data_IF_140125822828
#
_entry.id   IF_140125822828
#
_cell.length_a   1.000
_cell.length_b   1.000
_cell.length_c   1.000
_cell.angle_alpha   90.00
_cell.angle_beta   90.00
_cell.angle_gamma   90.00
#
_symmetry.space_group_name_H-M   'P 1'
#
loop_
_entity.id
_entity.type
_entity.pdbx_description
1 polymer ?
#
# COMPACT_ATOMS: atom_id res chain seq x y z
N UNK A 1 18.66 -8.51 -0.60
CA UNK A 1 17.18 -9.55 0.11
C UNK A 1 16.32 -8.58 -0.20
N UNK A 2 15.27 -8.70 -0.94
CA UNK A 2 14.25 -7.82 -1.41
C UNK A 2 12.71 -7.80 -0.17
N UNK A 3 13.23 -6.29 0.81
CA UNK A 3 12.15 -6.52 2.30
C UNK A 3 10.77 -6.36 1.47
N UNK A 4 9.96 -6.83 1.27
CA UNK A 4 8.55 -6.56 1.83
C UNK A 4 8.01 -5.65 2.37
N UNK A 5 7.67 -4.43 1.73
CA UNK A 5 7.35 -3.32 2.59
C UNK A 5 5.77 -3.62 3.83
N UNK A 6 5.76 -3.04 4.94
CA UNK A 6 4.71 -3.65 6.03
C UNK A 6 3.59 -3.36 5.40
N UNK A 7 3.22 -1.66 4.75
CA UNK A 7 2.07 -1.70 4.56
C UNK A 7 1.07 -2.20 3.38
N UNK A 8 2.27 -2.97 2.94
CA UNK A 8 1.87 -4.27 2.03
C UNK A 8 1.32 -5.48 2.88
N UNK A 9 1.89 -5.84 3.48
CA UNK A 9 1.96 -7.27 4.37
C UNK A 9 0.59 -6.78 5.38
N UNK A 10 0.62 -5.68 5.85
CA UNK A 10 -0.64 -5.40 6.49
C UNK A 10 -2.15 -5.35 5.63
N UNK A 11 -1.41 -4.80 4.22
CA UNK A 11 -2.99 -4.53 3.44
C UNK A 11 -3.78 -5.84 3.16
N UNK A 12 -2.62 -6.77 2.65
CA UNK A 12 -3.01 -8.48 2.91
C UNK A 12 -3.35 -9.19 3.29
N UNK A 13 -3.33 -8.90 5.21
CA UNK A 13 -3.60 -9.48 6.34
C UNK A 13 -5.05 -8.88 6.15
N UNK A 14 -5.13 -7.53 6.23
CA UNK A 14 -6.60 -7.28 6.01
C UNK A 14 -7.97 -7.77 5.41
N UNK A 15 -6.99 -8.06 3.98
CA UNK A 15 -7.85 -8.80 2.69
C UNK A 15 -8.57 -10.32 2.98
N UNK A 16 -7.37 -10.44 3.96
CA UNK A 16 -7.75 -12.00 4.25
C UNK A 16 -8.83 -12.54 5.32
N UNK A 17 -8.60 -11.46 6.08
CA UNK A 17 -9.68 -11.19 7.36
C UNK A 17 -10.90 -10.88 6.74
N UNK A 18 -10.95 -9.90 5.97
CA UNK A 18 -12.39 -9.46 4.67
C UNK A 18 -12.94 -10.49 4.36
N UNK A 19 -12.16 -11.45 3.70
CA UNK A 19 -12.65 -12.77 3.16
C UNK A 19 -12.67 -14.07 3.60
N UNK A 20 -12.29 -13.84 5.03
CA UNK A 20 -12.23 -15.06 5.85
C UNK A 20 -14.35 -15.66 5.93
N UNK A 21 -14.81 -16.50 5.53
CA UNK A 21 -15.55 -17.19 5.74
C UNK A 21 -16.46 -16.76 6.99
N UNK A 22 -16.08 -16.69 8.06
CA UNK A 22 -16.91 -16.13 9.15
C UNK A 22 -17.18 -14.47 8.82
N UNK A 23 -16.13 -13.92 8.78
CA UNK A 23 -16.40 -12.54 8.89
C UNK A 23 -17.29 -11.93 6.97
N UNK A 24 -17.34 -12.85 6.29
CA UNK A 24 -18.14 -12.80 4.98
C UNK A 24 -19.57 -12.68 5.73
N UNK A 25 -19.92 -14.28 6.10
CA UNK A 25 -21.02 -14.30 6.85
C UNK A 25 -21.80 -13.35 7.94
N UNK A 26 -20.54 -13.10 8.76
CA UNK A 26 -21.09 -12.03 9.60
C UNK A 26 -21.60 -10.48 9.18
N UNK A 27 -20.91 -10.01 7.94
CA UNK A 27 -21.12 -9.04 7.34
C UNK A 27 -22.64 -9.00 6.52
N UNK A 28 -23.25 -10.27 6.23
CA UNK A 28 -24.76 -10.15 5.91
C UNK A 28 -25.85 -9.96 6.68
N UNK A 29 -25.26 -10.02 8.28
CA UNK A 29 -26.14 -9.99 9.14
C UNK A 29 -26.63 -8.62 9.65
N UNK A 30 -25.48 -7.60 8.91
CA UNK A 30 -26.06 -6.07 9.72
C UNK A 30 -25.50 -5.04 8.71
N UNK A 31 -26.13 -4.09 8.65
CA UNK A 31 -25.63 -2.74 7.79
C UNK A 31 -24.11 -2.61 8.44
N UNK A 32 -24.15 -2.53 9.73
CA UNK A 32 -22.87 -1.99 10.74
C UNK A 32 -21.64 -3.01 10.59
N UNK A 33 -22.05 -3.88 10.39
CA UNK A 33 -21.05 -5.74 10.06
C UNK A 33 -20.63 -5.11 8.99
N UNK A 34 -21.69 -5.43 7.58
CA UNK A 34 -21.01 -4.64 6.52
C UNK A 34 -20.47 -3.76 6.37
N UNK A 35 -20.58 -2.57 6.32
CA UNK A 35 -19.77 -0.94 6.21
C UNK A 35 -18.40 -1.21 7.01
N UNK A 36 -18.02 -1.95 8.48
CA UNK A 36 -16.97 -2.65 8.59
C UNK A 36 -16.24 -3.00 7.82
N UNK A 37 -16.73 -4.35 7.20
CA UNK A 37 -15.51 -5.01 6.26
C UNK A 37 -15.53 -4.20 4.70
N UNK A 38 -16.41 -3.50 4.44
CA UNK A 38 -16.15 -2.20 3.86
C UNK A 38 -14.73 -1.75 4.00
N UNK A 39 -15.03 -1.19 5.17
CA UNK A 39 -13.78 -0.13 5.73
C UNK A 39 -12.30 -0.76 5.45
N UNK A 40 -12.78 -2.00 5.93
CA UNK A 40 -11.32 -2.78 6.24
C UNK A 40 -10.72 -2.80 4.83
N UNK A 41 -11.42 -2.89 3.86
CA UNK A 41 -11.01 -3.30 2.33
C UNK A 41 -10.63 -1.63 1.90
N UNK A 42 -11.38 -1.15 2.31
CA UNK A 42 -11.03 0.45 1.90
C UNK A 42 -9.72 0.83 2.50
N UNK A 43 -9.22 0.45 4.05
CA UNK A 43 -7.94 0.48 4.43
C UNK A 43 -7.11 -0.11 3.85
N UNK A 44 -7.36 -1.19 3.55
CA UNK A 44 -5.90 -2.50 2.63
C UNK A 44 -5.71 -1.54 1.26
N UNK A 45 -6.84 -0.84 0.78
CA UNK A 45 -6.98 -0.54 -0.47
C UNK A 45 -5.59 1.34 -0.27
N UNK A 46 -5.68 1.79 0.82
CA UNK A 46 -5.17 2.87 1.11
C UNK A 46 -3.61 2.54 1.31
N UNK A 47 -3.72 1.28 2.42
CA UNK A 47 -1.93 0.83 2.68
C UNK A 47 -1.21 0.53 1.18
N UNK A 48 -2.16 -0.14 0.52
CA UNK A 48 -1.15 -0.34 -0.92
C UNK A 48 -1.19 0.63 -2.30
N UNK A 49 -1.86 1.78 -1.89
CA UNK A 49 -2.07 2.90 -2.52
C UNK A 49 -0.59 4.25 -2.19
N UNK A 50 -0.41 4.09 -0.58
CA UNK A 50 0.23 4.89 0.23
C UNK A 50 1.84 4.15 0.14
N UNK A 51 1.89 3.07 -0.01
CA UNK A 51 2.93 2.34 -0.47
C UNK A 51 3.54 2.79 -1.93
N UNK A 52 2.22 2.51 -2.87
CA UNK A 52 2.69 2.90 -4.21
C UNK A 52 3.02 4.56 -4.24
N UNK A 53 2.47 5.19 -3.51
CA UNK A 53 2.96 6.38 -3.59
C UNK A 53 4.15 6.70 -3.29
N UNK A 54 4.48 6.16 -2.48
CA UNK A 54 5.93 6.32 -1.74
C UNK A 54 7.28 5.94 -2.34
N UNK A 55 7.14 4.68 -3.46
CA UNK A 55 7.60 4.60 -4.33
C UNK A 55 8.27 4.95 -5.26
N UNK A 56 6.48 5.85 -5.95
CA UNK A 56 6.99 6.93 -6.95
C UNK A 56 7.69 8.21 -6.45
N UNK A 57 7.49 8.91 -5.47
CA UNK A 57 8.39 9.91 -4.78
C UNK A 57 10.07 9.47 -4.65
N UNK A 58 10.19 8.36 -4.28
CA UNK A 58 11.70 7.94 -4.24
C UNK A 58 12.15 7.53 -5.82
N UNK A 59 11.41 7.37 -6.62
CA UNK A 59 11.54 6.47 -7.97
C UNK A 59 12.17 8.36 -8.15
N UNK A 60 11.27 9.59 -8.34
CA UNK A 60 11.60 10.66 -8.85
C UNK A 60 13.26 11.35 -7.82
N UNK A 61 12.80 11.30 -6.39
CA UNK A 61 14.36 11.84 -5.77
C UNK A 61 15.50 10.59 -6.46
N UNK A 62 15.10 9.56 -6.85
CA UNK A 62 16.64 8.93 -7.61
C UNK A 62 16.89 9.02 -8.75
N UNK A 63 15.89 9.64 -9.46
CA UNK A 63 16.27 10.19 -11.08
C UNK A 63 16.50 12.06 -11.04
N UNK A 64 16.55 12.78 -9.93
CA UNK A 64 16.70 13.97 -9.78
C UNK A 64 18.36 13.64 -9.51
N UNK A 65 18.67 12.95 -8.28
CA UNK A 65 20.20 12.70 -7.82
C UNK A 65 21.20 12.30 -8.78
N UNK A 66 20.83 11.63 -10.07
CA UNK A 66 21.74 10.85 -10.65
C UNK A 66 21.79 12.12 -11.83
N UNK A 67 20.65 13.12 -12.26
CA UNK A 67 20.68 14.02 -12.76
C UNK A 67 21.95 15.26 -12.66
N UNK A 68 22.08 15.79 -11.45
CA UNK A 68 23.08 16.33 -10.60
C UNK A 68 24.31 15.47 -10.78
N UNK A 69 24.42 14.30 -10.47
CA UNK A 69 25.50 14.13 -10.42
C UNK A 69 26.35 13.55 -11.85
N UNK A 70 25.72 13.87 -12.69
CA UNK A 70 26.02 13.47 -14.01
C UNK A 70 25.97 15.03 -14.81
N UNK A 71 25.81 15.93 -14.33
CA UNK A 71 25.67 17.41 -14.63
C UNK A 71 27.36 17.93 -13.61
N UNK A 72 27.48 17.20 -12.63
CA UNK A 72 28.91 17.76 -12.26
C UNK A 72 30.14 16.94 -12.67
N UNK A 73 29.68 15.81 -13.29
CA UNK A 73 30.84 15.00 -13.96
C UNK A 73 31.76 15.69 -15.16
N UNK A 74 30.56 16.23 -15.63
CA UNK A 74 30.99 16.94 -17.45
C UNK A 74 30.99 18.30 -16.83
N UNK A 75 31.11 18.88 -16.26
CA UNK A 75 31.61 20.29 -15.81
C UNK A 75 33.01 20.03 -15.00
N UNK A 76 33.60 18.59 -14.47
CA UNK A 76 35.07 18.81 -14.28
C UNK A 76 36.01 18.30 -15.49
#
# INVERSE_FOLDING_TARGET
MAQIPLPLVLAMIAIGIGEWPTVNAWSEVSILHHALVHGLFAFAGALAGFQTAWWTRRAEDSAFAQHEDSDSEVIS
#
